data_IF_384958721908
#
_entry.id   IF_384958721908
#
_cell.length_a   1.000
_cell.length_b   1.000
_cell.length_c   1.000
_cell.angle_alpha   90.00
_cell.angle_beta   90.00
_cell.angle_gamma   90.00
#
_symmetry.space_group_name_H-M   'P 1'
#
loop_
_entity.id
_entity.type
_entity.pdbx_description
1 polymer ?
#
# COMPACT_ATOMS: atom_id res chain seq x y z
N UNK A 1 25.80 -63.75 21.28
CA UNK A 1 25.94 -62.26 21.18
C UNK A 1 24.97 -61.42 20.05
N UNK A 2 24.10 -60.47 21.11
CA UNK A 2 23.97 -59.40 21.25
C UNK A 2 23.41 -58.70 20.12
N UNK A 3 22.49 -58.16 20.68
CA UNK A 3 21.67 -57.24 19.64
C UNK A 3 22.49 -56.17 19.08
N UNK A 4 21.92 -55.27 17.92
CA UNK A 4 20.81 -54.27 18.46
C UNK A 4 19.61 -53.86 17.71
N UNK A 5 18.40 -53.25 17.96
CA UNK A 5 17.22 -52.87 17.37
C UNK A 5 17.20 -51.64 16.32
N UNK A 6 17.06 -51.62 15.08
CA UNK A 6 16.94 -50.22 14.43
C UNK A 6 15.93 -49.95 14.75
N UNK A 7 15.53 -48.58 14.97
CA UNK A 7 14.43 -47.83 15.90
C UNK A 7 13.97 -47.37 13.95
N UNK A 8 12.33 -47.34 14.44
CA UNK A 8 11.65 -46.59 13.04
C UNK A 8 11.70 -45.34 13.19
N UNK A 9 12.67 -44.59 12.70
CA UNK A 9 12.47 -43.40 13.16
C UNK A 9 11.26 -42.58 12.11
N UNK A 10 10.16 -42.25 12.42
CA UNK A 10 9.03 -41.33 11.81
C UNK A 10 9.42 -40.04 11.69
N UNK A 11 10.00 -39.99 10.75
CA UNK A 11 9.83 -38.19 10.64
C UNK A 11 8.97 -37.71 10.40
N UNK A 12 7.86 -36.81 11.28
CA UNK A 12 6.91 -36.04 11.31
C UNK A 12 7.31 -34.87 10.20
N UNK A 13 7.50 -34.61 9.19
CA UNK A 13 7.45 -33.59 8.33
C UNK A 13 6.15 -32.53 8.69
N UNK A 14 6.40 -32.03 10.03
CA UNK A 14 5.47 -30.67 10.48
C UNK A 14 5.42 -29.93 8.92
N UNK A 15 4.17 -29.83 8.48
CA UNK A 15 3.71 -28.87 7.10
C UNK A 15 3.82 -27.18 8.30
N UNK A 16 5.37 -26.41 7.84
CA UNK A 16 5.45 -25.23 8.31
C UNK A 16 4.32 -24.48 7.22
N UNK A 17 3.24 -24.23 7.81
CA UNK A 17 1.73 -23.48 7.21
C UNK A 17 2.59 -22.13 7.25
N UNK A 18 3.22 -21.29 6.00
CA UNK A 18 3.32 -20.14 5.73
C UNK A 18 2.05 -19.29 6.42
N UNK A 19 2.25 -18.61 7.60
CA UNK A 19 1.46 -17.45 7.99
C UNK A 19 1.48 -15.98 7.19
N UNK A 20 0.35 -15.94 5.87
CA UNK A 20 0.46 -15.03 5.40
C UNK A 20 0.43 -13.86 6.41
N UNK A 21 1.30 -13.15 6.49
CA UNK A 21 1.10 -11.78 7.45
C UNK A 21 0.11 -11.14 6.73
N UNK A 22 -1.18 -11.11 7.54
CA UNK A 22 -1.91 -10.13 6.90
C UNK A 22 -2.12 -8.89 7.34
N UNK A 23 -2.41 -7.68 6.44
CA UNK A 23 -2.26 -6.29 6.69
C UNK A 23 -3.47 -6.30 8.14
N UNK A 24 -2.85 -5.25 9.00
CA UNK A 24 -3.62 -4.91 10.27
C UNK A 24 -5.12 -3.51 10.19
N UNK A 25 -5.70 -4.10 8.77
CA UNK A 25 -7.28 -3.54 8.70
C UNK A 25 -7.82 -4.29 8.71
N UNK A 26 -9.01 -4.05 9.63
CA UNK A 26 -10.15 -4.17 9.56
C UNK A 26 -11.22 -4.22 8.69
N UNK A 27 -11.60 -5.50 8.17
CA UNK A 27 -12.44 -5.26 6.85
C UNK A 27 -13.92 -4.66 6.95
N UNK A 28 -14.30 -3.57 6.31
CA UNK A 28 -15.96 -3.12 6.73
C UNK A 28 -16.12 -2.07 5.77
N UNK A 29 -16.63 -1.02 5.95
CA UNK A 29 -16.83 0.42 5.18
C UNK A 29 -15.87 1.47 5.64
N UNK A 30 -15.09 2.25 4.91
CA UNK A 30 -14.37 2.90 5.29
C UNK A 30 -14.04 3.87 4.63
N UNK A 31 -14.30 5.40 5.27
CA UNK A 31 -14.10 6.11 4.78
C UNK A 31 -12.47 6.98 4.89
N UNK A 32 -11.76 7.58 3.27
CA UNK A 32 -11.06 8.28 3.45
C UNK A 32 -10.43 9.52 3.27
N UNK A 33 -10.29 10.71 3.98
CA UNK A 33 -10.07 12.08 3.46
C UNK A 33 -8.21 12.45 3.32
N UNK A 34 -8.77 12.64 1.60
CA UNK A 34 -7.30 12.93 1.28
C UNK A 34 -7.50 14.35 1.28
N UNK A 35 -6.01 15.37 1.40
CA UNK A 35 -5.83 16.36 1.39
C UNK A 35 -3.82 16.63 0.39
N UNK A 36 -4.46 17.23 -0.84
CA UNK A 36 -3.21 17.34 -1.71
C UNK A 36 -3.32 18.94 -1.65
N UNK A 37 -1.84 19.30 -1.40
CA UNK A 37 -1.13 20.48 -1.49
C UNK A 37 -0.19 20.36 -2.67
N UNK A 38 -0.13 21.71 -3.20
CA UNK A 38 1.29 21.49 -4.35
C UNK A 38 2.16 22.71 -4.21
N UNK A 39 3.13 22.38 -4.57
CA UNK A 39 4.34 23.29 -4.39
C UNK A 39 4.72 23.59 -5.42
N UNK A 40 5.36 24.75 -5.87
CA UNK A 40 5.29 25.45 -6.98
C UNK A 40 4.81 27.16 -7.58
N UNK A 41 5.54 27.34 -8.59
CA UNK A 41 5.59 28.83 -8.74
C UNK A 41 4.55 29.62 -8.97
N UNK A 42 3.06 28.98 -8.62
CA UNK A 42 2.05 29.28 -8.68
C UNK A 42 1.17 28.77 -7.16
N UNK A 43 0.37 29.53 -6.34
CA UNK A 43 0.06 29.45 -5.53
C UNK A 43 -1.50 28.55 -5.73
N UNK A 44 -1.57 27.58 -5.56
CA UNK A 44 -2.72 26.40 -5.67
C UNK A 44 -3.40 26.01 -4.44
N UNK A 45 -4.32 26.62 -3.74
CA UNK A 45 -5.30 26.26 -3.12
C UNK A 45 -4.90 24.50 -2.90
N UNK A 46 -4.58 24.20 -1.16
CA UNK A 46 -5.03 22.96 -1.05
C UNK A 46 -6.22 22.26 -1.29
N UNK A 47 -6.59 21.13 -1.76
CA UNK A 47 -7.77 19.84 -2.56
C UNK A 47 -8.14 18.87 -1.45
N UNK A 48 -8.67 18.93 -0.94
CA UNK A 48 -9.77 17.93 0.35
C UNK A 48 -10.96 17.18 -0.14
N UNK A 49 -10.52 15.86 -0.38
CA UNK A 49 -12.03 14.80 -1.03
C UNK A 49 -12.00 13.98 -0.10
N UNK A 50 -13.39 13.29 -0.13
CA UNK A 50 -13.66 12.55 0.87
C UNK A 50 -14.10 10.94 0.36
N UNK A 51 -13.74 10.14 0.17
CA UNK A 51 -13.99 8.82 -0.60
C UNK A 51 -14.46 7.89 0.45
N UNK A 52 -15.50 6.93 0.06
CA UNK A 52 -15.49 5.44 0.71
C UNK A 52 -15.86 4.56 -0.34
N UNK A 53 -15.38 3.12 0.52
CA UNK A 53 -14.65 2.23 -0.32
C UNK A 53 -15.18 0.83 0.95
N UNK A 54 -16.08 -0.28 0.31
CA UNK A 54 -16.15 -1.43 1.39
C UNK A 54 -15.20 -2.25 0.64
N UNK A 55 -14.10 -2.12 2.09
CA UNK A 55 -12.98 -3.49 2.18
C UNK A 55 -13.13 -4.51 2.24
N UNK A 56 -13.24 -6.05 1.46
CA UNK A 56 -13.53 -6.98 1.95
C UNK A 56 -12.52 -8.06 2.33
N UNK A 57 -12.97 -8.78 3.50
CA UNK A 57 -11.79 -9.51 4.10
C UNK A 57 -10.74 -10.67 2.91
N UNK A 58 -11.16 -10.75 1.66
CA UNK A 58 -10.94 -11.41 0.43
C UNK A 58 -9.92 -10.53 -0.26
N UNK A 59 -10.01 -9.23 0.08
CA UNK A 59 -8.91 -8.26 -0.81
C UNK A 59 -8.12 -8.00 0.21
N UNK A 60 -7.84 -8.34 1.42
CA UNK A 60 -6.79 -7.96 2.53
C UNK A 60 -5.66 -9.67 2.43
N UNK A 61 -6.59 -10.50 1.63
CA UNK A 61 -5.55 -11.72 1.98
C UNK A 61 -5.50 -11.82 0.02
N UNK A 62 -5.24 -11.58 -0.60
CA UNK A 62 -5.13 -10.93 -2.06
C UNK A 62 -3.41 -10.73 -2.18
N UNK A 63 -2.65 -11.78 -2.25
CA UNK A 63 -0.66 -11.22 -2.26
C UNK A 63 -0.50 -9.92 -3.26
N UNK A 64 -1.46 -9.79 -4.27
CA UNK A 64 -1.90 -8.88 -5.41
C UNK A 64 -2.73 -7.63 -5.02
N UNK A 65 -3.08 -7.48 -2.96
CA UNK A 65 -3.78 -6.49 -2.69
C UNK A 65 -2.70 -5.22 -2.87
N UNK A 66 -3.38 -4.41 -3.75
CA UNK A 66 -2.66 -3.06 -4.22
C UNK A 66 -3.99 -2.13 -3.53
N UNK A 67 -3.51 -0.81 -2.69
CA UNK A 67 -4.35 0.34 -2.27
C UNK A 67 -4.23 1.22 -3.34
N UNK A 68 -3.51 0.93 -4.31
CA UNK A 68 -2.77 1.21 -5.40
C UNK A 68 -3.83 1.22 -6.75
N UNK A 69 -4.24 1.92 -7.46
CA UNK A 69 -4.59 1.89 -8.86
C UNK A 69 -3.56 1.90 -9.67
N UNK A 70 -3.53 0.61 -10.34
CA UNK A 70 -2.77 0.52 -11.90
C UNK A 70 -2.70 1.38 -12.73
N UNK A 71 -1.72 2.51 -13.36
CA UNK A 71 -2.02 3.31 -14.40
C UNK A 71 -1.49 3.56 -15.55
N UNK A 72 -1.92 3.24 -16.57
CA UNK A 72 -1.16 3.35 -17.83
C UNK A 72 0.06 4.31 -18.19
N UNK A 73 0.87 3.44 -18.27
CA UNK A 73 2.08 4.14 -18.28
C UNK A 73 3.02 4.12 -17.06
N UNK A 74 2.74 3.91 -15.79
CA UNK A 74 3.06 3.88 -14.86
C UNK A 74 4.24 2.28 -14.50
N UNK A 75 5.09 2.54 -14.08
CA UNK A 75 5.95 1.15 -13.66
C UNK A 75 6.54 1.24 -12.03
N UNK A 76 5.91 0.17 -11.62
CA UNK A 76 5.76 0.25 -9.80
C UNK A 76 7.75 -0.74 -9.58
N UNK A 77 7.88 -0.28 -9.12
CA UNK A 77 9.63 0.15 -8.60
C UNK A 77 9.89 -0.79 -7.10
N UNK A 78 8.99 -0.45 -6.38
CA UNK A 78 9.07 -0.78 -5.14
C UNK A 78 7.77 -1.18 -4.90
N UNK A 79 7.15 -2.15 -3.94
CA UNK A 79 6.26 -2.43 -3.14
C UNK A 79 6.26 -3.37 -1.87
N UNK A 80 6.18 -3.13 -0.83
CA UNK A 80 6.25 -3.53 0.09
C UNK A 80 5.19 -3.25 1.31
N UNK A 81 4.15 -4.47 1.38
CA UNK A 81 3.20 -5.11 2.20
C UNK A 81 3.31 -6.35 3.61
N UNK A 82 3.53 -5.12 4.98
CA UNK A 82 3.66 -5.47 6.18
C UNK A 82 2.27 -5.90 6.78
N UNK A 83 2.71 -6.21 8.02
CA UNK A 83 1.41 -6.13 9.10
C UNK A 83 0.97 -5.05 9.33
N UNK A 84 1.88 -4.06 9.54
CA UNK A 84 1.77 -2.61 10.23
C UNK A 84 1.74 -1.23 9.17
N UNK A 85 2.13 -1.70 7.88
CA UNK A 85 2.11 -0.84 7.19
C UNK A 85 2.06 -1.45 5.36
N UNK A 86 2.49 -0.35 4.57
CA UNK A 86 2.65 -0.24 3.18
C UNK A 86 3.51 0.63 2.63
N UNK A 87 4.73 0.49 2.06
CA UNK A 87 5.14 1.66 0.91
C UNK A 87 5.82 0.88 -0.29
N UNK A 88 5.32 1.93 -1.33
CA UNK A 88 5.56 2.13 -2.29
C UNK A 88 6.12 3.05 -3.21
N UNK A 89 6.63 2.61 -4.19
CA UNK A 89 7.13 3.90 -5.68
C UNK A 89 7.10 3.01 -6.54
N UNK A 90 6.60 4.14 -7.40
CA UNK A 90 6.13 4.02 -8.85
C UNK A 90 6.56 5.16 -9.64
N UNK A 91 7.01 5.25 -11.09
CA UNK A 91 7.87 6.08 -11.86
C UNK A 91 6.76 5.51 -12.79
N UNK A 92 5.60 6.88 -13.37
CA UNK A 92 4.98 7.38 -14.46
C UNK A 92 5.50 8.13 -15.37
N UNK A 93 5.39 7.70 -16.38
CA UNK A 93 6.05 8.54 -17.70
C UNK A 93 4.65 9.00 -18.93
N UNK A 94 4.20 10.35 -18.81
CA UNK A 94 3.66 10.71 -19.90
C UNK A 94 4.18 12.03 -20.41
N UNK A 95 3.19 12.33 -21.72
CA UNK A 95 4.17 13.43 -22.31
C UNK A 95 4.12 15.02 -21.91
N UNK A 96 3.91 15.00 -20.34
CA UNK A 96 4.18 16.59 -19.87
C UNK A 96 5.56 16.12 -18.70
N UNK A 97 6.44 14.64 -19.00
CA UNK A 97 7.55 14.92 -17.91
C UNK A 97 7.45 13.18 -17.34
N UNK A 98 8.62 13.09 -16.69
CA UNK A 98 8.25 11.71 -15.48
C UNK A 98 8.14 12.02 -14.42
N UNK A 99 6.86 11.71 -13.47
CA UNK A 99 6.60 11.86 -12.52
C UNK A 99 7.02 10.38 -11.29
N UNK A 100 8.26 10.73 -10.50
CA UNK A 100 8.52 9.82 -9.36
C UNK A 100 7.32 9.79 -8.16
N UNK A 101 6.83 8.90 -8.17
CA UNK A 101 5.59 8.76 -7.09
C UNK A 101 6.01 7.92 -5.46
N UNK A 102 6.18 8.37 -4.54
CA UNK A 102 6.71 7.03 -3.27
C UNK A 102 5.45 7.48 -2.35
N UNK A 103 5.11 6.69 -1.89
CA UNK A 103 3.63 6.41 -0.84
C UNK A 103 4.42 5.52 0.34
N UNK A 104 3.62 5.86 1.20
CA UNK A 104 3.41 5.50 2.67
C UNK A 104 2.00 5.15 3.42
N UNK A 105 1.75 4.13 4.09
CA UNK A 105 0.64 3.68 4.70
C UNK A 105 1.27 3.52 6.44
N UNK A 106 0.39 3.31 7.12
CA UNK A 106 0.40 2.98 8.41
C UNK A 106 -0.48 2.32 8.34
N UNK A 107 -0.54 0.90 8.67
CA UNK A 107 -1.76 -0.16 9.27
C UNK A 107 -2.75 0.13 10.73
N UNK A 108 -3.43 0.51 11.17
CA UNK A 108 -3.90 0.70 12.73
C UNK A 108 -4.93 -0.11 13.12
N UNK A 109 -5.55 -0.80 12.30
CA UNK A 109 -6.69 -1.93 12.88
C UNK A 109 -7.79 -1.31 12.16
N UNK A 110 -8.76 -0.22 12.63
CA UNK A 110 -9.75 0.29 12.36
C UNK A 110 -9.58 2.18 11.72
N UNK A 111 -8.35 2.36 11.87
CA UNK A 111 -7.51 3.64 11.42
C UNK A 111 -6.79 3.50 10.19
N UNK A 112 -6.13 4.39 9.28
CA UNK A 112 -4.60 4.63 8.62
C UNK A 112 -4.82 5.54 8.26
N UNK A 113 -3.17 5.63 8.08
CA UNK A 113 -2.67 7.49 7.87
C UNK A 113 -1.66 6.75 6.70
N UNK A 114 -1.67 8.16 5.76
CA UNK A 114 -1.06 8.07 4.72
C UNK A 114 -0.25 9.39 4.29
N UNK A 115 0.64 9.42 3.30
CA UNK A 115 1.34 10.17 3.20
C UNK A 115 1.78 9.86 1.28
N UNK A 116 1.30 10.11 0.74
CA UNK A 116 1.98 10.34 -0.96
C UNK A 116 2.31 11.22 -1.29
N UNK A 117 3.79 11.38 -1.74
CA UNK A 117 4.70 12.07 -2.14
C UNK A 117 4.98 12.43 -4.16
N UNK A 118 4.72 13.23 -4.89
CA UNK A 118 5.03 13.02 -6.13
C UNK A 118 5.83 14.52 -6.86
N UNK A 119 6.92 14.02 -7.04
CA UNK A 119 7.68 14.86 -7.78
C UNK A 119 7.73 14.80 -9.71
N UNK A 120 7.22 15.63 -9.98
CA UNK A 120 6.93 15.82 -11.75
C UNK A 120 8.24 16.67 -12.23
N UNK A 121 8.69 16.04 -12.84
CA UNK A 121 9.65 16.72 -13.74
C UNK A 121 9.40 16.86 -15.20
N UNK A 122 9.23 17.90 -15.31
CA UNK A 122 9.06 18.65 -16.79
C UNK A 122 9.98 19.96 -17.43
N UNK A 123 10.01 19.57 -18.42
CA UNK A 123 11.14 20.50 -19.81
C UNK A 123 10.71 21.42 -19.20
N UNK A 124 9.25 21.74 -19.69
CA UNK A 124 8.84 23.50 -20.10
C UNK A 124 8.04 23.72 -18.68
N UNK A 125 8.23 23.12 -17.61
CA UNK A 125 7.97 23.71 -16.35
C UNK A 125 8.02 23.45 -15.14
N UNK A 126 9.44 22.79 -15.33
CA UNK A 126 10.41 22.81 -14.20
C UNK A 126 9.91 21.87 -13.38
N UNK A 127 9.97 21.69 -12.07
CA UNK A 127 10.24 20.64 -10.95
C UNK A 127 8.50 21.11 -10.14
N UNK A 128 8.15 20.15 -9.94
CA UNK A 128 6.62 20.64 -9.17
C UNK A 128 6.63 19.21 -8.08
N UNK A 129 6.02 19.65 -7.05
CA UNK A 129 6.03 18.50 -5.82
C UNK A 129 4.60 18.72 -5.53
N UNK A 130 4.03 17.50 -5.81
CA UNK A 130 2.69 17.62 -4.48
C UNK A 130 2.55 16.01 -3.78
N UNK A 131 1.90 16.73 -2.44
CA UNK A 131 1.85 15.54 -1.33
C UNK A 131 0.43 15.68 -0.88
N UNK A 132 0.07 14.70 -0.81
CA UNK A 132 -1.29 14.09 -0.63
C UNK A 132 -1.30 13.46 0.75
N UNK A 133 -1.45 13.71 2.06
CA UNK A 133 -2.03 13.03 2.84
C UNK A 133 -3.26 12.29 2.95
N UNK A 134 -2.97 11.33 3.59
CA UNK A 134 -4.92 10.56 3.41
C UNK A 134 -4.76 9.94 4.68
N UNK A 135 -5.66 10.40 5.51
CA UNK A 135 -6.47 9.73 6.74
C UNK A 135 -7.87 8.79 6.42
N UNK A 136 -7.51 7.40 7.09
CA UNK A 136 -8.75 6.39 6.73
C UNK A 136 -9.15 5.99 8.36
N UNK A 137 -10.40 5.60 8.06
CA UNK A 137 -11.55 4.94 9.54
C UNK A 137 -12.53 4.19 8.88
N UNK A 138 -12.26 3.35 9.56
CA UNK A 138 -13.72 2.26 9.40
C UNK A 138 -15.10 2.91 10.21
N UNK A 139 -16.03 2.71 9.05
CA UNK A 139 -17.49 3.08 9.66
C UNK A 139 -18.69 2.55 9.67
N UNK A 140 -18.45 1.25 9.57
CA UNK A 140 -19.01 0.06 9.30
C UNK A 140 -18.71 -1.01 8.83
N UNK A 141 -19.68 -2.14 9.11
CA UNK A 141 -19.87 -3.39 8.00
C UNK A 141 -20.52 -2.56 6.82
N UNK A 142 -19.76 -3.27 5.42
CA UNK A 142 -20.45 -3.38 4.21
C UNK A 142 -22.29 -3.87 4.57
#
# INVERSE_FOLDING_TARGET
>A
MSLPPMLAGLLLALPMTALAETPNIVPGEWEFTSTTSVSGDMPIPDQTETTRECIAQGDLADPDFQMIEEEEGCELLEHNVGVDGMDYRMVCEAEGGQADIVGHMDFLGETTEGRVEVTVQSPQMGEMEMVTEVEGRRIGDC
#
